data_IF_489762441897
#
_entry.id   IF_489762441897
#
_cell.length_a   1.000
_cell.length_b   1.000
_cell.length_c   1.000
_cell.angle_alpha   90.00
_cell.angle_beta   90.00
_cell.angle_gamma   90.00
#
_symmetry.space_group_name_H-M   'P 1'
#
loop_
_entity.id
_entity.type
_entity.pdbx_description
1 polymer ?
#
# COMPACT_ATOMS: atom_id res chain seq x y z
N UNK A 1 -20.51 8.28 20.63
CA UNK A 1 -19.37 7.65 20.31
C UNK A 1 -19.13 8.81 19.27
N UNK A 2 -18.06 9.40 19.03
CA UNK A 2 -17.98 10.34 17.30
C UNK A 2 -17.92 8.87 16.33
N UNK A 3 -18.76 9.72 15.20
CA UNK A 3 -19.15 8.75 14.12
C UNK A 3 -17.78 8.21 13.55
N UNK A 4 -17.82 7.08 12.94
CA UNK A 4 -16.92 6.49 11.62
C UNK A 4 -16.55 7.46 10.85
N UNK A 5 -15.76 7.68 10.35
CA UNK A 5 -15.40 9.02 9.33
C UNK A 5 -15.56 7.98 8.38
N UNK A 6 -15.87 8.37 7.52
CA UNK A 6 -16.43 7.49 6.42
C UNK A 6 -15.80 7.85 5.35
N UNK A 7 -14.79 7.02 4.55
CA UNK A 7 -13.93 6.97 3.50
C UNK A 7 -14.70 6.78 1.86
N UNK A 8 -14.15 8.06 1.09
CA UNK A 8 -15.29 7.52 -0.29
C UNK A 8 -14.08 6.33 -0.45
N UNK A 9 -15.11 5.52 -1.14
CA UNK A 9 -14.64 4.23 -1.88
C UNK A 9 -13.85 4.28 -3.41
N UNK A 10 -13.05 4.99 -3.14
CA UNK A 10 -11.73 5.28 -4.52
C UNK A 10 -10.48 5.95 -3.61
N UNK A 11 -9.91 5.88 -4.95
CA UNK A 11 -8.06 6.21 -4.82
C UNK A 11 -7.90 7.46 -3.45
N UNK A 12 -8.68 8.45 -3.74
CA UNK A 12 -8.68 9.53 -3.05
C UNK A 12 -9.18 9.35 -1.05
N UNK A 13 -10.25 8.46 -1.08
CA UNK A 13 -10.53 8.01 0.05
C UNK A 13 -9.64 6.74 0.20
N UNK A 14 -9.45 6.12 -0.29
CA UNK A 14 -7.88 5.17 0.39
C UNK A 14 -6.59 5.46 0.72
N UNK A 15 -6.15 6.62 0.45
CA UNK A 15 -5.41 7.37 0.79
C UNK A 15 -5.38 7.60 2.08
N UNK A 16 -6.48 8.37 2.08
CA UNK A 16 -6.61 9.08 2.74
C UNK A 16 -6.96 8.74 4.80
N UNK A 17 -7.87 7.40 4.31
CA UNK A 17 -7.94 6.62 5.37
C UNK A 17 -6.71 5.48 5.80
N UNK A 18 -5.48 5.46 4.61
CA UNK A 18 -3.72 4.90 4.98
C UNK A 18 -3.65 5.90 5.71
N UNK A 19 -3.61 7.31 5.37
CA UNK A 19 -3.18 8.28 6.16
C UNK A 19 -3.33 8.04 7.20
N UNK A 20 -4.41 8.21 7.66
CA UNK A 20 -5.02 8.20 9.30
C UNK A 20 -4.09 7.11 10.08
N UNK A 21 -4.15 5.49 9.77
CA UNK A 21 -4.01 4.59 10.26
C UNK A 21 -1.98 4.77 10.33
N UNK A 22 -1.56 5.14 9.08
CA UNK A 22 -0.46 5.14 9.26
C UNK A 22 -0.03 6.47 10.65
N UNK A 23 -0.68 7.49 10.28
CA UNK A 23 0.08 8.14 11.55
C UNK A 23 -0.57 8.12 13.02
N UNK A 24 -1.47 7.36 13.48
CA UNK A 24 -1.92 6.68 14.68
C UNK A 24 -1.09 5.75 15.01
N UNK A 25 0.01 5.48 13.93
CA UNK A 25 0.90 3.67 14.33
C UNK A 25 2.43 4.51 13.89
N UNK A 26 2.31 5.72 13.85
CA UNK A 26 3.89 6.72 13.58
C UNK A 26 4.45 6.09 12.85
N UNK A 27 4.10 5.73 11.34
CA UNK A 27 4.45 5.36 10.27
C UNK A 27 4.65 6.38 9.27
N UNK A 28 6.04 7.13 8.68
CA UNK A 28 5.64 8.22 7.89
C UNK A 28 5.42 8.23 6.24
N UNK A 29 4.58 8.37 6.14
CA UNK A 29 4.29 8.87 4.77
C UNK A 29 3.41 10.62 4.43
N UNK A 30 3.85 10.63 2.89
CA UNK A 30 2.64 11.48 2.48
C UNK A 30 1.77 11.36 1.32
N UNK A 31 0.53 12.26 1.16
CA UNK A 31 -0.27 12.09 0.11
C UNK A 31 -0.04 11.91 -1.29
N UNK A 32 1.18 12.63 -1.39
CA UNK A 32 1.83 13.08 -2.55
C UNK A 32 2.82 11.88 -3.33
N UNK A 33 3.02 11.41 -2.22
CA UNK A 33 4.36 10.68 -2.29
C UNK A 33 3.08 8.60 -2.67
N UNK A 34 2.43 8.47 -1.28
CA UNK A 34 1.95 7.28 -1.95
C UNK A 34 1.13 7.52 -3.46
N UNK A 35 0.31 8.59 -4.00
CA UNK A 35 -0.41 8.51 -5.08
C UNK A 35 0.67 8.66 -6.31
N UNK A 36 1.87 9.26 -5.70
CA UNK A 36 2.87 9.26 -7.10
C UNK A 36 3.43 7.73 -7.43
N UNK A 37 3.59 7.23 -6.42
CA UNK A 37 3.98 5.50 -6.39
C UNK A 37 2.90 4.45 -6.65
N UNK A 38 2.01 4.89 -6.31
CA UNK A 38 0.49 3.42 -7.02
C UNK A 38 0.06 4.28 -8.35
N UNK A 39 0.59 5.57 -9.08
CA UNK A 39 0.29 5.77 -10.24
C UNK A 39 0.87 5.07 -11.01
N UNK A 40 2.38 4.93 -10.37
CA UNK A 40 3.67 4.01 -11.19
C UNK A 40 2.96 2.61 -11.41
N UNK A 41 3.01 1.99 -9.93
CA UNK A 41 2.84 0.40 -10.16
C UNK A 41 1.39 0.10 -10.90
N UNK A 42 0.34 0.79 -10.26
CA UNK A 42 -0.81 0.04 -10.66
C UNK A 42 -1.64 0.84 -11.79
N UNK A 43 -1.43 2.21 -11.91
CA UNK A 43 -2.28 2.81 -12.15
C UNK A 43 -3.24 3.23 -11.58
N UNK A 44 -3.41 3.05 -10.24
CA UNK A 44 -4.60 2.83 -9.39
C UNK A 44 -5.90 2.25 -9.68
N UNK A 45 -5.20 0.87 -10.23
CA UNK A 45 -5.96 -0.36 -10.08
C UNK A 45 -5.67 -1.07 -8.59
N UNK A 46 -6.71 -1.04 -8.03
CA UNK A 46 -6.44 -2.28 -6.81
C UNK A 46 -6.74 -3.90 -6.93
N UNK A 47 -6.97 -4.21 -8.32
CA UNK A 47 -6.87 -5.61 -8.59
C UNK A 47 -5.35 -6.08 -9.34
N UNK A 48 -4.65 -4.79 -9.83
CA UNK A 48 -3.50 -5.32 -10.72
C UNK A 48 -2.29 -6.92 -9.90
N UNK A 49 -1.96 -7.22 -11.04
CA UNK A 49 -1.24 -8.37 -10.73
C UNK A 49 -0.03 -8.23 -11.89
N UNK A 50 1.16 -8.69 -11.14
CA UNK A 50 2.00 -8.85 -12.18
C UNK A 50 2.36 -10.60 -12.45
N UNK A 51 2.66 -10.94 -13.75
CA UNK A 51 2.40 -12.19 -13.81
C UNK A 51 3.73 -12.26 -14.81
N UNK A 52 4.40 -11.54 -15.23
CA UNK A 52 5.83 -12.01 -16.21
C UNK A 52 6.65 -11.73 -15.14
N UNK A 53 7.18 -10.91 -14.42
CA UNK A 53 8.32 -11.27 -13.72
C UNK A 53 9.06 -12.49 -13.11
N UNK A 54 10.32 -12.11 -12.53
CA UNK A 54 11.05 -13.33 -11.81
C UNK A 54 10.13 -13.61 -10.30
N UNK A 55 9.00 -13.49 -9.98
CA UNK A 55 8.15 -13.43 -8.67
C UNK A 55 7.02 -14.05 -9.38
N UNK A 56 6.69 -13.98 -10.20
CA UNK A 56 5.22 -14.56 -11.26
C UNK A 56 5.93 -15.54 -11.61
N UNK A 57 6.87 -16.23 -11.84
CA UNK A 57 7.57 -17.58 -12.53
C UNK A 57 7.50 -18.12 -11.26
N UNK A 58 8.14 -17.70 -9.89
CA UNK A 58 8.73 -18.23 -9.06
C UNK A 58 7.11 -18.68 -7.90
N UNK A 59 5.87 -18.12 -8.45
CA UNK A 59 4.55 -18.39 -8.13
C UNK A 59 3.87 -18.03 -7.13
N UNK A 60 4.49 -16.33 -6.47
CA UNK A 60 4.51 -15.46 -5.67
C UNK A 60 4.48 -13.76 -6.53
N UNK A 61 3.06 -13.41 -7.14
CA UNK A 61 3.49 -12.56 -8.26
C UNK A 61 2.97 -10.98 -7.27
N UNK A 62 3.41 -9.92 -7.87
CA UNK A 62 3.37 -8.83 -7.38
C UNK A 62 1.75 -8.00 -7.19
N UNK A 63 1.44 -7.74 -6.49
CA UNK A 63 -0.30 -7.80 -6.69
C UNK A 63 -0.69 -5.99 -5.52
N UNK A 64 -1.83 -5.39 -6.03
CA UNK A 64 -2.66 -4.44 -5.74
C UNK A 64 -2.14 -3.17 -5.69
N UNK A 65 -2.35 -1.74 -5.56
CA UNK A 65 -2.00 -0.53 -5.67
C UNK A 65 -0.52 -0.55 -5.69
N UNK A 66 0.10 -1.04 -4.51
CA UNK A 66 1.88 -0.78 -4.94
C UNK A 66 2.48 -2.17 -5.12
N UNK A 67 2.29 -2.94 -5.86
CA UNK A 67 2.70 -4.47 -6.53
C UNK A 67 3.36 -4.62 -5.51
N UNK A 68 3.38 -5.06 -4.48
CA UNK A 68 3.65 -5.96 -3.05
C UNK A 68 3.31 -7.61 -3.05
N UNK A 69 4.18 -8.51 -3.26
CA UNK A 69 4.40 -10.12 -3.14
C UNK A 69 3.62 -10.19 -1.53
N UNK A 70 2.92 -11.81 -1.50
CA UNK A 70 2.72 -11.90 -0.73
C UNK A 70 3.56 -11.96 0.81
N UNK A 71 5.02 -12.55 0.34
CA UNK A 71 5.42 -12.55 1.80
C UNK A 71 6.10 -11.14 2.63
N UNK A 72 5.80 -10.46 1.86
CA UNK A 72 6.75 -8.52 2.09
C UNK A 72 4.99 -8.26 2.67
N UNK A 73 3.77 -8.37 2.13
CA UNK A 73 3.31 -7.94 2.40
C UNK A 73 2.32 -8.18 3.94
N UNK A 74 2.12 -9.91 4.54
CA UNK A 74 2.79 -10.23 4.81
C UNK A 74 3.63 -9.95 6.69
N UNK A 75 4.93 -9.90 6.20
CA UNK A 75 5.75 -9.33 6.97
C UNK A 75 5.79 -7.62 7.77
N UNK A 76 5.25 -6.73 6.76
CA UNK A 76 4.89 -5.21 6.79
C UNK A 76 3.45 -5.06 7.02
N UNK A 77 2.70 -6.06 7.42
CA UNK A 77 0.98 -5.81 7.39
C UNK A 77 0.48 -4.76 8.74
N UNK A 78 0.12 -4.32 8.60
CA UNK A 78 -0.60 -2.81 9.81
C UNK A 78 -1.36 -3.46 10.55
N UNK A 79 -1.06 -3.76 11.46
CA UNK A 79 -2.38 -3.73 12.80
C UNK A 79 -3.77 -3.14 12.57
N UNK A 80 -5.11 -3.77 12.22
CA UNK A 80 -6.32 -2.70 12.13
C UNK A 80 -6.51 -2.82 10.74
N UNK A 81 -5.82 -3.31 9.74
CA UNK A 81 -6.14 -3.23 8.18
C UNK A 81 -6.73 -4.89 8.03
N UNK A 82 -7.16 -5.62 6.84
CA UNK A 82 -7.38 -6.35 6.23
C UNK A 82 -5.87 -6.91 6.39
N UNK A 83 -6.47 -8.78 5.80
CA UNK A 83 -5.24 -9.42 5.38
C UNK A 83 -5.26 -9.67 4.13
N UNK A 84 -6.32 -9.51 3.05
CA UNK A 84 -6.48 -9.45 1.53
C UNK A 84 -4.93 -8.14 0.76
N UNK A 85 -4.65 -8.62 0.46
CA UNK A 85 -3.24 -8.25 -0.18
C UNK A 85 -4.07 -7.31 -1.92
N UNK A 86 -5.72 -7.49 -2.19
CA UNK A 86 -5.74 -6.50 -2.52
C UNK A 86 -6.98 -5.41 -1.93
N UNK A 87 -7.11 -6.04 -0.94
CA UNK A 87 -7.93 -4.38 -0.04
C UNK A 87 -7.05 -3.35 0.16
N UNK A 88 -7.27 -2.14 -0.64
CA UNK A 88 -6.60 -0.88 -1.16
C UNK A 88 -5.87 -0.32 0.06
N UNK A 89 -6.63 0.13 1.24
CA UNK A 89 -5.87 0.55 2.53
C UNK A 89 -4.92 -0.69 3.40
N UNK A 90 -5.00 -1.95 3.16
CA UNK A 90 -4.50 -2.65 3.65
C UNK A 90 -2.74 -3.15 2.74
N UNK A 91 -3.05 -2.75 1.43
CA UNK A 91 -2.08 -2.39 0.66
C UNK A 91 -1.25 -1.62 0.61
N UNK A 92 -1.91 -0.04 0.82
CA UNK A 92 -1.23 1.22 0.98
C UNK A 92 -0.20 1.10 2.34
N UNK A 93 -1.37 0.69 3.27
CA UNK A 93 -0.27 0.71 4.99
C UNK A 93 0.20 0.04 4.86
N UNK A 94 0.55 -1.21 4.12
CA UNK A 94 1.77 -1.89 4.55
C UNK A 94 3.02 -1.68 3.41
N UNK A 95 2.74 -1.30 2.47
CA UNK A 95 3.36 -0.71 1.20
C UNK A 95 4.82 0.21 2.08
N UNK A 96 3.48 1.49 2.43
CA UNK A 96 4.11 2.05 3.60
C UNK A 96 4.98 2.26 4.53
N UNK A 97 4.69 1.12 5.67
CA UNK A 97 5.31 0.32 6.66
C UNK A 97 6.51 0.02 5.77
N UNK A 98 6.70 -0.98 4.78
CA UNK A 98 8.05 -1.33 4.01
C UNK A 98 8.96 -0.05 3.95
N UNK A 99 8.41 0.89 2.94
CA UNK A 99 8.75 1.57 2.68
C UNK A 99 9.80 2.93 3.84
N UNK A 100 8.64 2.74 5.04
CA UNK A 100 9.77 3.56 6.37
C UNK A 100 10.64 2.42 6.90
N UNK A 101 10.91 1.37 6.77
CA UNK A 101 11.93 0.35 7.13
C UNK A 101 13.06 0.89 6.28
N UNK A 102 12.87 0.32 4.90
CA UNK A 102 13.88 0.13 4.14
C UNK A 102 14.55 2.09 3.44
N UNK A 103 13.53 2.71 3.70
CA UNK A 103 13.48 4.49 3.11
C UNK A 103 13.63 5.33 4.10
N UNK A 104 12.78 4.99 4.94
CA UNK A 104 12.61 6.07 5.53
C UNK A 104 11.39 6.68 5.55
N UNK A 105 10.36 6.72 4.34
CA UNK A 105 8.80 7.11 3.67
C UNK A 105 8.92 6.57 2.75
N UNK A 106 7.56 6.67 2.64
CA UNK A 106 7.27 6.35 0.92
C UNK A 106 7.32 7.38 0.20
N UNK A 107 7.73 8.82 0.77
CA UNK A 107 8.32 9.46 0.18
C UNK A 107 9.51 9.62 -0.73
N UNK A 108 10.75 8.68 -0.29
CA UNK A 108 11.99 8.13 -0.39
C UNK A 108 11.99 7.00 -1.51
N UNK A 109 10.42 6.55 -1.77
CA UNK A 109 10.43 5.56 -2.88
C UNK A 109 10.56 6.23 -4.85
N UNK A 110 11.50 5.63 -5.14
CA UNK A 110 11.35 6.63 -6.66
C UNK A 110 11.52 5.82 -7.53
N UNK A 111 11.51 4.36 -7.52
CA UNK A 111 11.73 3.02 -8.20
C UNK A 111 10.33 2.42 -8.44
N UNK A 112 10.03 1.37 -9.20
CA UNK A 112 9.20 1.00 -8.80
C UNK A 112 9.54 -0.26 -7.67
N UNK A 113 8.34 -1.21 -7.32
CA UNK A 113 8.89 -2.40 -6.44
C UNK A 113 8.92 -3.46 -7.10
#
# INVERSE_FOLDING_TARGET
>A
APAKKAYADNLEGWIGESLEILRAKGIPASYDGIKRNIMRESTGNPRAINDWDINAVNGVPSKGLLQMIDPTFKAYHVEGTSWDIYDPVANITAACNYAADKYGSMDNVNSAY
#
